data_IF_943920327533
#
_entry.id   IF_943920327533
#
_cell.length_a   1.000
_cell.length_b   1.000
_cell.length_c   1.000
_cell.angle_alpha   90.00
_cell.angle_beta   90.00
_cell.angle_gamma   90.00
#
_symmetry.space_group_name_H-M   'P 1'
#
loop_
_entity.id
_entity.type
_entity.pdbx_description
1 polymer ?
#
# COMPACT_ATOMS: atom_id res chain seq x y z
N UNK A 1 1.91 21.18 -13.81
CA UNK A 1 2.87 20.47 -13.63
C UNK A 1 2.54 19.73 -13.02
N UNK A 2 2.50 18.45 -13.14
CA UNK A 2 1.92 16.73 -12.49
C UNK A 2 2.95 16.31 -11.32
N UNK A 3 2.44 15.81 -10.24
CA UNK A 3 2.99 14.78 -9.17
C UNK A 3 3.72 13.95 -9.96
N UNK A 4 5.05 13.43 -9.28
CA UNK A 4 5.36 11.85 -9.64
C UNK A 4 4.91 10.96 -8.61
N UNK A 5 4.47 10.15 -9.12
CA UNK A 5 3.10 8.83 -7.99
C UNK A 5 3.94 7.87 -7.96
N UNK A 6 4.44 7.11 -6.77
CA UNK A 6 4.16 5.67 -6.82
C UNK A 6 3.77 5.22 -5.97
N UNK A 7 3.08 3.66 -6.29
CA UNK A 7 1.82 3.22 -5.71
C UNK A 7 2.75 1.96 -5.01
N UNK A 8 2.45 1.45 -3.93
CA UNK A 8 2.90 0.49 -3.16
C UNK A 8 1.67 -0.39 -2.74
N UNK A 9 1.11 -1.77 -3.11
CA UNK A 9 -0.03 -2.41 -2.48
C UNK A 9 0.17 -3.98 -3.05
N UNK A 10 -0.91 -4.67 -2.68
CA UNK A 10 -1.10 -5.90 -3.02
C UNK A 10 -1.85 -5.75 -4.09
N UNK A 11 -2.48 -6.95 -4.81
CA UNK A 11 -2.84 -6.49 -6.09
C UNK A 11 -4.29 -5.82 -5.59
N UNK A 12 -5.11 -5.69 -6.99
CA UNK A 12 -6.04 -5.22 -6.92
C UNK A 12 -7.36 -5.76 -6.30
N UNK A 13 -8.23 -5.80 -5.48
CA UNK A 13 -9.02 -6.59 -4.35
C UNK A 13 -10.09 -6.91 -4.82
N UNK A 14 -10.42 -6.39 -5.79
CA UNK A 14 -11.84 -6.71 -7.13
C UNK A 14 -11.63 -7.28 -8.17
N UNK A 15 -12.49 -7.79 -9.21
CA UNK A 15 -12.93 -8.02 -10.55
C UNK A 15 -14.30 -7.37 -10.78
N UNK A 16 -14.34 -6.16 -11.82
CA UNK A 16 -13.38 -5.30 -11.87
C UNK A 16 -12.97 -4.68 -10.69
N UNK A 17 -11.67 -3.57 -10.98
CA UNK A 17 -11.02 -2.36 -10.16
C UNK A 17 -11.26 -1.76 -10.91
N UNK A 18 -11.17 -0.18 -10.07
CA UNK A 18 -10.98 0.95 -10.80
C UNK A 18 -9.75 0.92 -11.65
N UNK A 19 -8.15 0.34 -10.31
CA UNK A 19 -7.14 0.09 -11.15
C UNK A 19 -6.86 -0.15 -12.45
N UNK A 20 -7.76 -1.13 -12.90
CA UNK A 20 -7.89 -1.42 -14.01
C UNK A 20 -8.31 -0.59 -15.09
N UNK A 21 -9.44 -0.30 -14.80
CA UNK A 21 -10.70 0.09 -15.49
C UNK A 21 -10.06 1.58 -16.12
N UNK A 22 -9.63 1.93 -15.31
CA UNK A 22 -8.92 3.52 -15.84
C UNK A 22 -7.18 3.57 -15.87
N UNK A 23 -6.84 2.15 -16.05
CA UNK A 23 -5.10 1.81 -16.15
C UNK A 23 -4.47 2.62 -15.50
N UNK A 24 -4.40 2.87 -14.78
CA UNK A 24 -4.05 3.74 -13.16
C UNK A 24 -2.24 2.69 -13.47
N UNK A 25 -1.82 2.29 -13.51
CA UNK A 25 -0.43 1.49 -14.18
C UNK A 25 0.10 1.99 -15.27
N UNK A 26 -0.65 2.46 -16.19
CA UNK A 26 0.36 3.24 -17.35
C UNK A 26 0.50 4.80 -16.95
N UNK A 27 -0.22 5.78 -16.04
CA UNK A 27 -0.32 6.81 -15.54
C UNK A 27 0.68 6.89 -14.30
N UNK A 28 1.29 6.04 -13.33
CA UNK A 28 1.92 6.09 -12.52
C UNK A 28 3.36 4.79 -12.30
N UNK A 29 4.31 4.92 -11.29
CA UNK A 29 5.12 3.66 -10.64
C UNK A 29 4.07 3.00 -10.08
N UNK A 30 3.75 1.68 -10.61
CA UNK A 30 2.66 1.47 -9.68
C UNK A 30 3.70 -0.52 -8.98
N UNK A 31 3.79 -0.83 -7.82
CA UNK A 31 4.70 -1.89 -7.29
C UNK A 31 3.80 -2.33 -6.23
N UNK A 32 3.47 -4.17 -6.61
CA UNK A 32 3.00 -4.82 -5.77
C UNK A 32 3.73 -5.17 -4.51
N UNK A 33 3.24 -5.04 -3.07
CA UNK A 33 4.05 -5.70 -2.38
C UNK A 33 3.17 -5.87 -0.93
N UNK A 34 3.63 -6.47 -0.15
CA UNK A 34 3.02 -6.24 1.37
C UNK A 34 3.33 -4.92 2.00
N UNK A 35 2.65 -4.09 3.15
CA UNK A 35 3.14 -3.18 3.71
C UNK A 35 3.88 -4.06 4.74
N UNK A 36 3.30 -5.57 5.25
CA UNK A 36 4.17 -5.68 6.45
C UNK A 36 5.27 -6.23 6.29
N UNK A 37 5.51 -6.02 5.01
CA UNK A 37 7.24 -6.58 4.96
C UNK A 37 8.36 -5.21 4.78
N UNK A 38 8.67 -5.13 6.15
CA UNK A 38 9.70 -4.17 6.64
C UNK A 38 10.27 -3.68 5.29
N UNK A 39 11.68 -4.42 5.36
CA UNK A 39 12.51 -4.24 4.10
C UNK A 39 12.40 -3.90 3.00
N UNK A 40 11.19 -5.05 2.49
CA UNK A 40 10.45 -4.60 1.04
C UNK A 40 9.86 -2.86 1.05
N UNK A 41 9.09 -2.49 1.93
CA UNK A 41 8.75 -1.14 1.92
C UNK A 41 9.95 -0.07 2.18
N UNK A 42 10.81 -0.31 3.27
CA UNK A 42 12.30 0.98 3.24
C UNK A 42 12.73 0.77 1.96
N UNK A 43 13.08 -0.31 1.27
CA UNK A 43 13.51 0.26 0.35
C UNK A 43 13.07 0.70 -0.96
N UNK A 44 11.63 0.24 -1.12
CA UNK A 44 10.78 0.75 -1.93
C UNK A 44 10.15 2.54 -1.59
N UNK A 45 10.49 3.14 -0.26
CA UNK A 45 10.39 4.09 0.16
C UNK A 45 11.95 4.74 -0.33
N UNK A 46 13.06 4.22 0.21
CA UNK A 46 14.08 4.88 -0.23
C UNK A 46 14.82 4.30 -1.31
N UNK A 47 14.55 4.01 -2.42
CA UNK A 47 14.72 4.25 -3.66
C UNK A 47 13.71 5.21 -4.56
N UNK A 48 12.96 5.49 -3.84
CA UNK A 48 11.56 5.99 -4.34
C UNK A 48 12.18 8.11 -4.08
N UNK A 49 12.04 7.89 -2.80
CA UNK A 49 12.79 9.60 -1.90
C UNK A 49 11.88 10.55 -1.98
N UNK A 50 10.31 9.67 -1.41
CA UNK A 50 8.99 10.59 -1.52
C UNK A 50 8.86 11.68 -0.72
N UNK A 51 9.11 13.07 -1.11
CA UNK A 51 8.74 14.45 -0.14
C UNK A 51 7.19 14.44 0.09
N UNK A 52 5.85 13.38 -0.23
CA UNK A 52 4.86 13.30 0.36
C UNK A 52 4.62 11.77 0.30
N UNK A 53 4.23 11.53 1.38
CA UNK A 53 3.64 9.87 1.54
C UNK A 53 1.83 10.06 2.10
N UNK A 54 1.42 8.91 1.31
CA UNK A 54 -0.12 8.63 1.65
C UNK A 54 -0.45 7.24 1.65
N UNK A 55 -0.61 7.38 3.47
CA UNK A 55 -0.76 5.91 4.12
C UNK A 55 -2.49 5.34 3.37
N UNK A 56 -2.76 4.80 2.71
CA UNK A 56 -4.17 4.63 2.49
C UNK A 56 -4.19 2.68 2.42
N UNK A 57 -3.01 1.66 2.50
CA UNK A 57 -2.68 0.16 2.58
C UNK A 57 -3.51 0.09 3.71
N UNK A 58 -4.27 -0.79 3.85
CA UNK A 58 -5.62 -1.50 5.05
C UNK A 58 -6.09 -2.18 4.81
N UNK A 59 -6.29 -3.10 6.01
CA UNK A 59 -7.77 -4.27 5.72
C UNK A 59 -9.00 -3.20 6.22
N UNK A 60 -9.89 -2.77 5.32
CA UNK A 60 -11.00 -2.33 5.29
C UNK A 60 -12.11 -3.08 5.80
N UNK A 61 -12.16 -4.20 5.55
CA UNK A 61 -13.53 -5.07 6.22
C UNK A 61 -13.72 -5.40 7.48
N UNK A 62 -14.85 -4.52 7.95
CA UNK A 62 -15.04 -5.45 9.70
C UNK A 62 -15.51 -6.47 9.53
N UNK A 63 -16.25 -7.21 8.78
CA UNK A 63 -16.67 -8.69 8.80
C UNK A 63 -15.73 -9.58 8.95
N UNK A 64 -14.42 -8.97 8.17
CA UNK A 64 -13.43 -9.79 7.46
C UNK A 64 -12.30 -9.72 9.27
N UNK A 65 -12.18 -8.73 9.80
CA UNK A 65 -11.31 -8.57 10.96
C UNK A 65 -11.80 -9.41 12.26
N UNK A 66 -13.35 -9.78 12.15
CA UNK A 66 -13.61 -10.92 13.17
C UNK A 66 -12.55 -12.21 12.88
N UNK A 67 -13.07 -12.65 11.36
CA UNK A 67 -12.43 -13.66 11.17
C UNK A 67 -10.76 -14.04 11.09
N UNK A 68 -10.38 -12.59 10.42
CA UNK A 68 -8.86 -12.38 10.40
C UNK A 68 -8.23 -11.67 11.33
N UNK A 69 -8.54 -11.29 12.96
CA UNK A 69 -7.88 -10.40 13.43
C UNK A 69 -6.59 -10.01 13.27
N UNK A 70 -5.52 -11.21 13.51
CA UNK A 70 -4.36 -11.28 13.54
C UNK A 70 -3.97 -10.64 12.18
N UNK A 71 -4.13 -10.90 11.47
CA UNK A 71 -4.14 -10.26 9.45
C UNK A 71 -4.57 -8.76 9.49
N UNK A 72 -5.61 -8.27 10.27
CA UNK A 72 -6.07 -7.05 10.34
C UNK A 72 -4.97 -6.45 11.56
N UNK A 73 -4.49 -6.54 12.74
CA UNK A 73 -3.48 -5.78 13.43
C UNK A 73 -2.51 -5.79 12.70
N UNK A 74 -1.90 -6.89 12.05
CA UNK A 74 -0.81 -6.47 11.31
C UNK A 74 -0.71 -5.68 9.93
N UNK A 75 -2.12 -5.75 9.40
CA UNK A 75 -1.61 -4.66 8.14
C UNK A 75 -2.11 -3.55 8.61
N UNK A 76 -2.78 -2.72 9.56
CA UNK A 76 -3.39 -1.55 9.89
C UNK A 76 -2.47 -1.21 10.65
N UNK A 77 -1.67 -1.86 11.74
CA UNK A 77 -0.78 -1.39 13.17
C UNK A 77 0.70 -1.33 12.57
N UNK A 78 0.84 -2.76 12.52
CA UNK A 78 2.29 -3.07 11.88
C UNK A 78 2.89 -2.37 10.79
N UNK A 79 1.81 -2.22 10.28
CA UNK A 79 2.24 -1.17 8.53
C UNK A 79 2.07 -0.25 8.78
N UNK A 80 1.39 0.66 9.23
CA UNK A 80 1.46 1.92 9.87
C UNK A 80 3.16 2.14 10.74
N UNK A 81 3.66 1.45 11.36
CA UNK A 81 4.47 1.24 12.15
C UNK A 81 5.97 1.03 10.94
N UNK A 82 5.69 0.12 10.41
CA UNK A 82 6.59 0.07 9.26
C UNK A 82 6.73 1.31 8.38
N UNK A 83 5.66 1.79 7.72
CA UNK A 83 5.80 2.73 7.03
C UNK A 83 6.38 4.13 8.05
N UNK A 84 6.03 4.98 9.30
CA UNK A 84 6.39 5.79 9.94
C UNK A 84 7.83 5.74 10.49
N UNK A 85 9.10 4.12 10.53
CA UNK A 85 9.95 3.92 10.98
C UNK A 85 11.13 4.33 9.63
N UNK A 86 10.22 4.54 8.80
CA UNK A 86 10.71 4.54 7.27
C UNK A 86 11.13 6.53 6.64
N UNK A 87 10.02 7.02 7.48
CA UNK A 87 9.93 8.10 7.47
C UNK A 87 10.85 9.75 8.18
#
# INVERSE_FOLDING_TARGET
MGAIVKGYALDAPTVPSLFEIVRLNDLMESHIGDIRDFEKLRNSIAEFKPEIVFHMAAQPLVRLSYEQPIETYSTNVMGTVHLLENS
#
